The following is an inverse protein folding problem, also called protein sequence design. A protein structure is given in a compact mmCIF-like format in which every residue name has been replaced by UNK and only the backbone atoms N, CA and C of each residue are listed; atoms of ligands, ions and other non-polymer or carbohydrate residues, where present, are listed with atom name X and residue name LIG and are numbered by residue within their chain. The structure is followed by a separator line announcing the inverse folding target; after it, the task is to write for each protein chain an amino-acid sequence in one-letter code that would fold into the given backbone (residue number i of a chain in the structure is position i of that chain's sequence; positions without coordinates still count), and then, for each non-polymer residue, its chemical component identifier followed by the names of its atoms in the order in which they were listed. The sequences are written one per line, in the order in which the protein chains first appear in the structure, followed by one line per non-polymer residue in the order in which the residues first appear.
data_IF_855287462862
#
_entry.id   IF_855287462862
#
_cell.length_a   1.000
_cell.length_b   1.000
_cell.length_c   1.000
_cell.angle_alpha   90.00
_cell.angle_beta   90.00
_cell.angle_gamma   90.00
#
_symmetry.space_group_name_H-M   'P 1'
#
loop_
_entity.id
_entity.type
_entity.pdbx_description
1 polymer ?
#
# COMPACT_ATOMS: atom_id res chain seq x y z
N UNK A 1 -9.79 21.55 12.02
CA UNK A 1 -9.44 20.85 10.85
C UNK A 1 -9.80 19.10 11.60
N UNK A 2 -10.16 18.55 10.26
CA UNK A 2 -10.19 17.08 11.10
C UNK A 2 -9.10 16.40 10.66
N UNK A 3 -8.11 16.92 10.02
CA UNK A 3 -6.53 16.31 9.49
C UNK A 3 -5.55 17.11 10.64
N UNK A 4 -4.75 16.73 11.40
CA UNK A 4 -3.71 17.30 12.24
C UNK A 4 -2.68 17.51 10.97
N UNK A 5 -1.58 18.33 11.17
CA UNK A 5 -0.82 18.76 9.97
C UNK A 5 0.74 17.49 9.92
N UNK A 6 0.30 16.26 10.75
CA UNK A 6 0.95 14.80 10.52
C UNK A 6 0.03 14.02 10.09
N UNK A 7 -0.84 14.25 9.97
CA UNK A 7 -2.05 12.95 9.12
C UNK A 7 -1.33 14.01 7.46
N UNK A 8 -1.71 15.04 7.22
CA UNK A 8 -1.46 15.61 5.99
C UNK A 8 -0.32 15.26 5.34
N UNK A 9 0.87 14.96 6.49
CA UNK A 9 2.09 14.94 5.87
C UNK A 9 2.47 13.55 5.48
N UNK A 10 1.90 12.58 6.10
CA UNK A 10 0.85 11.18 5.98
C UNK A 10 0.63 11.03 4.73
N UNK A 11 -0.24 11.84 4.24
CA UNK A 11 -1.25 11.60 3.52
C UNK A 11 -0.74 11.15 1.76
N UNK A 12 0.45 12.71 2.22
CA UNK A 12 0.85 13.33 1.11
C UNK A 12 2.29 12.30 1.05
N UNK A 13 2.91 11.93 1.92
CA UNK A 13 4.19 10.91 1.68
C UNK A 13 3.93 9.29 1.13
N UNK A 14 2.42 9.18 1.23
CA UNK A 14 2.22 8.03 0.87
C UNK A 14 1.59 7.96 -0.83
N UNK A 15 0.99 8.95 -0.81
CA UNK A 15 0.57 9.18 -2.21
C UNK A 15 2.22 9.64 -3.50
N UNK A 16 3.05 10.35 -2.39
CA UNK A 16 3.93 10.03 -3.43
C UNK A 16 5.04 8.86 -3.54
N UNK A 17 4.30 7.97 -2.65
CA UNK A 17 5.43 6.81 -2.53
C UNK A 17 4.81 6.26 -3.55
N UNK A 18 3.42 6.35 -3.63
CA UNK A 18 2.80 5.47 -4.67
C UNK A 18 2.70 6.07 -5.98
N UNK A 19 2.91 6.66 -6.25
CA UNK A 19 3.23 7.87 -7.60
C UNK A 19 4.39 7.88 -8.24
N UNK A 20 5.50 7.52 -7.38
CA UNK A 20 6.98 7.37 -7.73
C UNK A 20 6.97 5.60 -8.34
N UNK A 21 6.64 5.14 -7.09
CA UNK A 21 6.70 3.63 -7.41
C UNK A 21 5.82 3.04 -8.91
N UNK A 22 4.93 3.76 -9.18
CA UNK A 22 3.82 3.47 -10.40
C UNK A 22 4.72 3.97 -11.36
N UNK A 23 4.88 5.29 -11.23
CA UNK A 23 5.58 5.76 -12.31
C UNK A 23 7.03 5.37 -12.63
N UNK A 24 7.74 4.76 -12.00
CA UNK A 24 8.96 4.41 -11.98
C UNK A 24 8.96 3.01 -12.93
N UNK A 25 7.86 2.03 -12.53
CA UNK A 25 7.87 1.13 -13.81
C UNK A 25 7.33 0.78 -14.34
N UNK A 26 6.47 2.17 -15.05
CA UNK A 26 5.88 2.27 -16.19
C UNK A 26 6.60 2.97 -17.23
N UNK A 27 8.10 3.76 -16.73
CA UNK A 27 9.26 4.44 -17.58
C UNK A 27 10.42 3.25 -17.49
N UNK A 28 10.41 1.90 -16.90
CA UNK A 28 11.17 1.15 -17.62
C UNK A 28 10.46 0.24 -18.69
N UNK A 29 9.07 0.45 -18.68
CA UNK A 29 8.33 -0.52 -19.54
C UNK A 29 8.41 -0.12 -20.90
N UNK A 30 7.97 1.63 -20.83
CA UNK A 30 7.42 2.65 -21.81
C UNK A 30 7.98 2.42 -22.61
N UNK A 31 9.77 1.91 -23.34
CA UNK A 31 10.40 2.51 -24.43
C UNK A 31 10.36 0.84 -25.09
N UNK A 32 9.86 -0.24 -24.04
CA UNK A 32 9.17 -1.34 -25.25
C UNK A 32 8.20 -1.96 -25.58
N UNK A 33 7.22 -1.57 -24.78
CA UNK A 33 5.26 -1.74 -25.68
C UNK A 33 4.73 -0.35 -24.24
N UNK A 34 4.60 0.44 -25.01
CA UNK A 34 3.50 1.68 -24.22
C UNK A 34 2.23 0.84 -23.69
N UNK A 35 1.48 -0.58 -23.88
CA UNK A 35 0.24 -0.35 -23.49
C UNK A 35 1.13 -1.90 -22.39
N UNK A 36 1.95 -2.58 -22.29
CA UNK A 36 2.64 -3.23 -21.54
C UNK A 36 2.81 -2.20 -19.97
N UNK A 37 3.18 -0.94 -20.65
CA UNK A 37 3.67 -0.12 -19.39
C UNK A 37 2.17 0.21 -18.83
N UNK A 38 1.63 0.99 -19.28
CA UNK A 38 -0.14 1.09 -18.77
C UNK A 38 -0.45 -0.02 -18.24
N UNK A 39 -0.30 -1.51 -18.08
CA UNK A 39 -0.79 -2.59 -17.57
C UNK A 39 -0.30 -3.04 -16.02
N UNK A 40 1.89 -2.40 -16.51
CA UNK A 40 2.39 -3.02 -15.44
C UNK A 40 1.92 -1.82 -14.15
N UNK A 41 1.54 -0.52 -14.85
CA UNK A 41 1.31 0.25 -14.24
C UNK A 41 -0.41 0.52 -13.15
N UNK A 42 -1.22 0.09 -13.54
CA UNK A 42 -2.62 -0.93 -13.43
C UNK A 42 -2.37 -1.60 -12.36
N UNK A 43 -1.22 -2.53 -12.38
CA UNK A 43 -1.62 -3.78 -12.10
C UNK A 43 -1.03 -3.37 -10.45
N UNK A 44 0.52 -2.74 -10.48
CA UNK A 44 0.93 -1.91 -9.50
C UNK A 44 0.58 -1.20 -9.08
N UNK A 45 0.11 0.11 -9.19
CA UNK A 45 -0.81 0.80 -8.99
C UNK A 45 -1.90 0.23 -7.76
N UNK A 46 -2.71 -0.41 -8.30
CA UNK A 46 -3.96 -0.95 -8.09
C UNK A 46 -3.40 -2.19 -6.54
N UNK A 47 -2.13 -2.83 -6.24
CA UNK A 47 -1.28 -3.66 -5.78
C UNK A 47 -1.26 -2.32 -4.93
N UNK A 48 -0.60 -1.68 -4.62
CA UNK A 48 0.19 -0.58 -3.81
C UNK A 48 -1.38 0.12 -2.78
N UNK A 49 -2.36 0.52 -3.61
CA UNK A 49 -3.66 0.81 -2.79
C UNK A 49 -3.82 -0.65 -1.86
N UNK A 50 -3.91 -1.50 -2.11
CA UNK A 50 -3.85 -2.46 -1.10
C UNK A 50 -3.36 -2.47 -0.18
N UNK A 51 -1.88 -2.60 -0.85
CA UNK A 51 -1.00 -2.69 0.79
C UNK A 51 -1.02 -1.18 1.51
N UNK A 52 -1.40 -0.18 1.01
CA UNK A 52 -1.68 0.96 1.64
C UNK A 52 -3.09 0.88 2.33
N UNK A 53 -4.33 0.21 1.74
CA UNK A 53 -5.59 -0.33 3.02
C UNK A 53 -5.10 -0.70 3.97
N UNK A 54 -4.12 -1.91 3.85
CA UNK A 54 -3.60 -2.94 4.91
C UNK A 54 -3.00 -2.24 5.92
N UNK A 55 -2.06 -1.44 5.60
CA UNK A 55 -1.01 -0.20 6.65
C UNK A 55 -2.13 0.63 6.78
N UNK A 56 -2.65 1.49 6.15
CA UNK A 56 -3.93 2.46 7.42
C UNK A 56 -4.97 1.26 8.29
N UNK A 57 -4.86 0.32 8.54
CA UNK A 57 -5.94 -0.37 9.06
C UNK A 57 -5.91 0.37 10.46
N UNK A 58 -4.66 0.24 11.04
CA UNK A 58 -4.25 1.07 12.31
C UNK A 58 -3.26 1.63 12.06
N UNK A 59 -3.09 2.92 12.80
CA UNK A 59 -2.34 3.78 13.29
C UNK A 59 -1.25 3.57 13.74
N UNK A 60 -1.81 2.99 14.81
CA UNK A 60 -0.56 2.20 15.94
C UNK A 60 -0.25 0.63 15.83
N UNK A 61 -0.99 -0.05 15.32
CA UNK A 61 -0.51 -1.35 15.34
C UNK A 61 -0.03 -1.72 14.53
N UNK A 62 0.81 -2.82 14.23
CA UNK A 62 1.35 -3.37 12.58
C UNK A 62 0.62 -3.98 11.92
N UNK A 63 0.50 -4.20 10.70
CA UNK A 63 -0.18 -4.80 9.76
C UNK A 63 0.11 -6.18 9.74
N UNK A 64 1.07 -7.05 10.20
CA UNK A 64 1.59 -8.19 10.70
C UNK A 64 1.50 -9.10 12.07
N UNK A 65 0.54 -8.13 12.66
CA UNK A 65 -0.21 -8.24 14.01
C UNK A 65 -1.36 -9.96 13.73
N UNK A 66 -1.40 -10.64 14.45
CA UNK A 66 -2.30 -11.56 14.31
C UNK A 66 -4.50 -11.10 14.13
N UNK A 67 -3.96 -9.74 15.03
CA UNK A 67 -5.79 -9.60 14.69
C UNK A 67 -5.73 -8.44 13.60
N UNK A 68 -4.68 -8.45 13.13
CA UNK A 68 -5.15 -7.63 11.57
C UNK A 68 -5.41 -9.60 10.25
N UNK A 69 -4.60 -9.76 10.78
CA UNK A 69 -4.95 -11.13 9.69
C UNK A 69 -6.21 -11.93 9.95
N UNK A 70 -7.06 -11.60 11.46
CA UNK A 70 -7.84 -12.68 12.09
C UNK A 70 -8.94 -11.97 11.43
N UNK A 71 -9.49 -11.17 10.44
CA UNK A 71 -10.47 -10.30 10.29
C UNK A 71 -10.84 -10.91 8.64
N UNK A 72 -11.66 -11.60 8.96
CA UNK A 72 -12.22 -12.46 7.74
C UNK A 72 -12.68 -11.55 7.20
N UNK A 73 -14.10 -10.35 7.58
CA UNK A 73 -14.23 -9.69 6.22
C UNK A 73 -13.71 -8.59 6.08
N UNK A 74 -12.47 -8.22 6.06
CA UNK A 74 -11.04 -7.43 5.85
C UNK A 74 -10.51 -8.11 5.05
N UNK A 75 -9.75 -9.21 5.46
CA UNK A 75 -9.80 -10.27 4.16
C UNK A 75 -10.18 -10.28 3.32
N UNK A 76 -11.40 -10.96 3.06
CA UNK A 76 -12.39 -10.58 2.06
C UNK A 76 -12.93 -9.99 0.82
N UNK A 77 -12.49 -8.57 1.70
CA UNK A 77 -12.50 -7.20 0.61
C UNK A 77 -10.98 -6.62 0.07
N UNK A 78 -9.90 -7.60 0.88
CA UNK A 78 -8.42 -7.47 -0.33
C UNK A 78 -8.65 -8.31 -0.93
N UNK A 79 -8.92 -9.85 -0.84
CA UNK A 79 -9.09 -10.74 -1.54
C UNK A 79 -9.80 -10.05 -2.89
N UNK A 80 -11.13 -9.33 -2.71
CA UNK A 80 -11.84 -8.85 -3.69
C UNK A 80 -11.03 -7.94 -4.74
N UNK A 81 -10.55 -6.74 -3.58
CA UNK A 81 -9.40 -6.34 -4.38
C UNK A 81 -8.60 -6.62 -5.42
N UNK A 82 -7.86 -7.84 -4.96
CA UNK A 82 -6.92 -8.68 -5.89
C UNK A 82 -7.59 -9.05 -6.26
N UNK A 83 -8.50 -9.97 -6.95
CA UNK A 83 -9.60 -10.79 -7.53
C UNK A 83 -10.11 -9.20 -9.00
N UNK A 84 -10.25 -8.22 -8.35
CA UNK A 84 -10.88 -7.15 -9.43
C UNK A 84 -9.47 -6.76 -9.98
N UNK A 85 -8.32 -6.43 -9.30
CA UNK A 85 -6.86 -6.52 -10.09
C UNK A 85 -6.37 -7.20 -11.36
N UNK A 86 -6.66 -8.64 -11.08
CA UNK A 86 -6.09 -9.83 -11.68
C UNK A 86 -7.41 -10.06 -12.93
N UNK A 87 -8.44 -10.40 -12.56
CA UNK A 87 -9.27 -10.22 -13.79
C UNK A 87 -9.62 -9.36 -14.93
N UNK A 88 -9.23 -8.39 -14.83
CA UNK A 88 -8.99 -7.06 -15.87
C UNK A 88 -7.52 -7.57 -17.03
N UNK A 89 -6.91 -7.97 -16.47
CA UNK A 89 -5.60 -8.25 -17.24
C UNK A 89 -5.70 -9.85 -17.90
N UNK A 90 -6.84 -10.63 -17.70
CA UNK A 90 -6.87 -11.93 -17.90
C UNK A 90 -8.23 -12.13 -18.72
N UNK A 91 -9.30 -11.13 -18.56
CA UNK A 91 -10.62 -11.11 -19.77
C UNK A 91 -10.54 -10.20 -20.66
N UNK A 92 -10.68 -10.93 -21.67
CA UNK A 92 -10.05 -10.05 -23.28
C UNK A 92 -11.12 -9.19 -23.63
N UNK A 93 -12.62 -8.91 -22.88
CA UNK A 93 -13.37 -7.95 -23.52
C UNK A 93 -13.05 -6.98 -21.93
N UNK A 94 -12.66 -7.33 -20.98
CA UNK A 94 -12.16 -5.94 -20.15
C UNK A 94 -10.92 -5.22 -20.57
N UNK A 95 -9.81 -6.08 -21.11
CA UNK A 95 -8.53 -5.77 -21.82
C UNK A 95 -9.33 -5.09 -22.85
N UNK A 96 -9.39 -4.90 -23.97
CA UNK A 96 -10.28 -4.01 -24.87
C UNK A 96 -10.73 -2.73 -24.35
N UNK A 97 -11.59 -2.65 -23.93
CA UNK A 97 -12.18 -1.53 -22.52
C UNK A 97 -11.07 -0.82 -22.15
N UNK A 98 -10.26 -1.39 -21.54
CA UNK A 98 -9.30 -0.58 -20.39
C UNK A 98 -8.02 -0.32 -21.26
N UNK A 99 -7.51 -1.22 -22.33
CA UNK A 99 -6.69 -1.17 -22.89
C UNK A 99 -5.49 -1.89 -22.08
N UNK A 100 -5.52 -2.61 -21.69
CA UNK A 100 -4.64 -4.00 -20.84
C UNK A 100 -4.33 -5.19 -21.58
N UNK A 101 -3.29 -5.27 -21.38
CA UNK A 101 -2.36 -6.86 -21.97
C UNK A 101 -2.46 -7.79 -20.78
N UNK A 102 -2.10 -9.27 -20.93
CA UNK A 102 -1.88 -9.95 -20.12
C UNK A 102 -0.89 -10.09 -19.16
N UNK A 103 -0.75 -9.88 -18.46
CA UNK A 103 0.67 -9.57 -17.63
C UNK A 103 1.45 -11.01 -17.76
N UNK A 104 2.81 -11.31 -17.91
CA UNK A 104 3.34 -12.69 -17.37
C UNK A 104 3.93 -12.87 -15.74
N UNK A 105 4.14 -14.11 -15.14
CA UNK A 105 3.82 -14.35 -14.26
C UNK A 105 5.68 -13.72 -13.73
N UNK A 106 6.33 -13.15 -13.96
CA UNK A 106 7.52 -12.58 -13.63
C UNK A 106 7.04 -10.80 -13.37
N UNK A 107 6.66 -10.61 -14.22
CA UNK A 107 5.45 -9.23 -14.37
C UNK A 107 4.85 -9.21 -12.92
N UNK A 108 3.90 -10.08 -12.48
CA UNK A 108 3.29 -10.00 -11.42
C UNK A 108 4.07 -10.01 -10.33
N UNK A 109 5.10 -10.97 -10.12
CA UNK A 109 5.91 -10.99 -9.05
C UNK A 109 6.81 -9.76 -8.88
N UNK A 110 6.72 -9.06 -9.60
CA UNK A 110 7.78 -7.34 -9.61
C UNK A 110 6.09 -6.58 -8.70
N UNK A 111 5.70 -6.63 -9.12
CA UNK A 111 4.41 -5.71 -8.45
C UNK A 111 3.95 -6.21 -7.40
N UNK A 112 3.75 -7.65 -6.83
CA UNK A 112 3.62 -8.02 -5.93
C UNK A 112 5.23 -7.79 -4.83
N UNK A 113 5.94 -7.62 -5.43
CA UNK A 113 7.29 -7.56 -4.62
C UNK A 113 7.52 -5.75 -4.23
N UNK A 114 7.01 -5.51 -5.19
CA UNK A 114 7.34 -3.56 -5.19
C UNK A 114 6.11 -3.40 -3.93
N UNK A 115 4.83 -4.22 -3.59
CA UNK A 115 4.02 -3.81 -2.76
C UNK A 115 4.27 -4.65 -1.38
N UNK A 116 4.50 -5.48 -1.92
CA UNK A 116 4.93 -5.92 -0.07
C UNK A 116 6.37 -4.85 0.44
N UNK A 117 7.11 -4.62 -0.63
CA UNK A 117 8.57 -3.44 -0.10
C UNK A 117 7.86 -1.85 0.35
N UNK A 118 6.67 -1.75 -0.02
CA UNK A 118 5.68 -0.85 0.18
C UNK A 118 5.25 -0.64 1.88
N UNK A 119 4.33 -1.96 1.72
CA UNK A 119 4.08 -2.24 3.74
C UNK A 119 5.13 -2.18 4.24
N UNK A 120 6.22 -2.70 4.06
CA UNK A 120 7.55 -2.59 4.70
C UNK A 120 8.22 -0.98 5.49
N UNK A 121 7.93 -0.28 4.01
CA UNK A 121 8.33 0.83 4.26
C UNK A 121 7.63 1.85 5.13
N UNK A 122 6.20 1.22 5.29
CA UNK A 122 5.02 1.75 6.42
C UNK A 122 5.10 0.94 7.61
N UNK A 123 5.84 0.35 8.13
CA UNK A 123 6.15 -0.45 8.88
C UNK A 123 6.91 0.15 9.80
N UNK A 124 8.18 0.47 8.73
CA UNK A 124 9.31 0.96 9.37
C UNK A 124 8.87 2.69 9.74
N UNK A 125 8.06 3.34 9.38
CA UNK A 125 7.31 4.56 9.45
C UNK A 125 7.03 4.24 10.86
N UNK A 126 5.91 3.56 11.18
CA UNK A 126 5.21 3.44 12.16
C UNK A 126 6.12 3.11 13.22
N UNK A 127 7.12 2.40 13.59
CA UNK A 127 7.86 2.34 14.50
C UNK A 127 8.75 3.59 14.63
N UNK A 128 9.17 4.43 13.51
CA UNK A 128 9.58 5.70 13.64
C UNK A 128 8.60 6.47 14.82
N UNK A 129 7.34 6.45 14.02
CA UNK A 129 6.57 7.29 15.32
C UNK A 129 6.30 6.89 16.46
N UNK A 130 6.20 5.89 16.91
CA UNK A 130 5.73 4.98 17.68
C UNK A 130 7.42 5.98 18.88
N UNK A 131 8.29 5.28 18.41
CA UNK A 131 9.38 5.61 19.26
C UNK A 131 9.49 7.13 19.37
N UNK A 132 9.28 8.13 18.74
CA UNK A 132 9.19 9.60 19.11
C UNK A 132 7.55 10.01 19.88
N UNK A 133 6.36 9.00 20.08
CA UNK A 133 5.27 8.94 21.00
C UNK A 133 5.94 9.19 22.22
N UNK A 134 6.57 7.76 22.86
CA UNK A 134 6.82 7.15 23.92
C UNK A 134 7.93 7.94 24.50
N UNK A 135 9.02 8.89 24.00
CA UNK A 135 9.46 9.69 24.24
C UNK A 135 9.53 10.91 24.58
N UNK A 136 7.74 11.58 24.37
CA UNK A 136 6.92 12.53 24.72
C UNK A 136 6.21 12.43 26.11
N UNK A 137 5.99 11.09 26.71
CA UNK A 137 5.69 10.96 28.14
C UNK A 137 6.50 11.66 29.18
N UNK A 138 6.68 12.28 29.64
CA UNK A 138 7.26 12.50 31.00
C UNK A 138 6.42 11.67 32.04
N UNK A 139 7.86 11.25 32.99
CA UNK A 139 7.08 10.56 33.94
C UNK A 139 5.74 11.52 34.81
N UNK A 140 4.76 10.94 35.04
CA UNK A 140 3.36 11.31 35.59
C UNK A 140 2.73 10.93 36.48
N UNK A 141 4.00 9.96 37.20
CA UNK A 141 3.95 9.09 38.15
C UNK A 141 4.18 8.99 39.49
N UNK A 142 5.01 10.29 39.93
CA UNK A 142 5.34 10.40 41.84
C UNK A 142 4.72 11.71 41.94
N UNK A 143 3.78 11.52 42.38
CA UNK A 143 3.52 12.61 44.15
C UNK A 143 1.77 12.82 43.76
N UNK A 144 1.28 11.91 44.73
CA UNK A 144 -0.20 12.03 45.13
C UNK A 144 -0.27 11.45 46.45
N UNK A 145 0.56 11.02 47.24
CA UNK A 145 -0.21 10.39 48.40
C UNK A 145 0.94 10.89 49.37
N UNK A 146 0.81 11.95 49.89
CA UNK A 146 1.20 12.24 51.17
C UNK A 146 0.14 13.46 52.07
#
# INVERSE_FOLDING_TARGET
PVLSRAQWARLIFSGALVALGTLAVEATYEAVDPVLAASMGFAVFSLFNVAMGISNRSETESAFQMSTVTDRRQLGLYGLAILLTYLPTELGFTQRILGLVPLALNQWLLCVGLAFVLVLVYEVMKVFLRRRGDAAQPATTASASA
#
